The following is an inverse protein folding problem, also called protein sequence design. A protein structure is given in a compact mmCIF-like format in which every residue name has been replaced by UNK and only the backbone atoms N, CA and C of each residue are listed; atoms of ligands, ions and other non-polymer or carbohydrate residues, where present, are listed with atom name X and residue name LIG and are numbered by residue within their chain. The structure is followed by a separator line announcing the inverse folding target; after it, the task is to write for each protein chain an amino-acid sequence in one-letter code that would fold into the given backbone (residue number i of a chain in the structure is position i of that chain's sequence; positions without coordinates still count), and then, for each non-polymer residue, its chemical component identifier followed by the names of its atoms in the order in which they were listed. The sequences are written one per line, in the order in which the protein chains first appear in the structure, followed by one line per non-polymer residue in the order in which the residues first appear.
data_IF_923223597429
#
_entry.id   IF_923223597429
#
_cell.length_a   1.000
_cell.length_b   1.000
_cell.length_c   1.000
_cell.angle_alpha   90.00
_cell.angle_beta   90.00
_cell.angle_gamma   90.00
#
_symmetry.space_group_name_H-M   'P 1'
#
loop_
_entity.id
_entity.type
_entity.pdbx_description
1 polymer ?
#
# COMPACT_ATOMS: atom_id res chain seq x y z
N UNK A 1 3.27 31.97 73.76
CA UNK A 1 4.32 31.41 73.29
C UNK A 1 3.73 31.82 71.74
N UNK A 2 4.82 32.06 70.60
CA UNK A 2 4.98 32.15 69.43
C UNK A 2 3.82 32.99 68.47
N UNK A 3 4.40 33.86 67.44
CA UNK A 3 4.11 34.19 66.54
C UNK A 3 4.06 32.51 65.24
N UNK A 4 3.38 32.50 64.52
CA UNK A 4 3.71 32.30 63.09
C UNK A 4 2.27 32.39 62.12
N UNK A 5 2.20 33.83 61.01
CA UNK A 5 3.23 34.19 60.08
C UNK A 5 2.38 33.38 58.68
N UNK A 6 1.85 34.00 57.85
CA UNK A 6 2.04 33.86 56.37
C UNK A 6 1.28 32.76 55.71
N UNK A 7 0.52 32.86 55.04
CA UNK A 7 0.89 31.93 53.67
C UNK A 7 -0.94 32.41 52.85
N UNK A 8 -0.65 33.84 52.39
CA UNK A 8 -1.09 34.35 51.51
C UNK A 8 -0.59 33.34 49.95
N UNK A 9 -1.49 32.61 49.26
CA UNK A 9 -0.94 31.92 47.77
C UNK A 9 -2.24 32.44 47.16
N UNK A 10 -1.69 33.70 46.66
CA UNK A 10 -2.26 34.44 45.47
C UNK A 10 -2.37 33.30 44.16
N UNK A 11 -3.34 33.57 43.69
CA UNK A 11 -3.07 32.28 42.63
C UNK A 11 -2.76 33.34 41.16
N UNK A 12 -1.63 32.72 40.46
CA UNK A 12 -0.90 32.88 39.79
C UNK A 12 -1.88 33.33 38.92
N UNK A 13 -1.90 34.13 37.92
CA UNK A 13 -2.84 34.48 36.46
C UNK A 13 -1.74 33.86 35.95
N UNK A 14 -1.27 33.08 34.89
CA UNK A 14 -0.42 33.18 33.85
C UNK A 14 -1.31 33.24 32.79
N UNK A 15 -0.41 34.41 31.63
CA UNK A 15 -0.85 34.72 30.67
C UNK A 15 -1.03 33.62 29.62
N UNK A 16 -2.49 33.67 29.54
CA UNK A 16 -2.91 33.11 28.31
C UNK A 16 -2.68 33.58 26.55
N UNK A 17 -1.39 33.06 26.15
CA UNK A 17 -1.17 33.38 24.95
C UNK A 17 -1.91 32.83 23.95
N UNK A 18 -2.90 33.64 23.48
CA UNK A 18 -3.57 33.31 22.03
C UNK A 18 -2.90 33.54 20.98
N UNK A 19 -2.25 32.07 21.30
CA UNK A 19 -1.91 31.97 19.60
C UNK A 19 -3.30 31.96 18.58
N UNK A 20 -3.51 32.77 17.83
CA UNK A 20 -4.27 32.86 16.83
C UNK A 20 -3.66 31.87 15.51
N UNK A 21 -4.48 31.36 14.80
CA UNK A 21 -3.87 30.71 13.65
C UNK A 21 -3.79 31.59 12.72
N UNK A 22 -2.23 31.81 12.77
CA UNK A 22 -1.85 32.41 11.31
C UNK A 22 -2.25 31.64 9.95
N UNK A 23 -2.66 32.10 9.03
CA UNK A 23 -3.58 31.48 7.89
C UNK A 23 -4.36 31.98 6.88
N UNK A 24 -4.57 33.03 6.47
CA UNK A 24 -5.40 33.77 5.79
C UNK A 24 -4.74 33.01 4.62
N UNK A 25 -5.25 31.74 4.19
CA UNK A 25 -4.83 31.12 3.19
C UNK A 25 -5.65 31.64 1.62
N UNK A 26 -5.00 32.25 1.04
CA UNK A 26 -5.85 32.62 -0.31
C UNK A 26 -6.29 31.74 -1.16
N UNK A 27 -7.36 31.54 -1.36
CA UNK A 27 -7.79 30.20 -1.96
C UNK A 27 -7.25 29.97 -3.20
N UNK A 28 -6.49 29.39 -4.16
CA UNK A 28 -5.97 29.49 -5.32
C UNK A 28 -7.04 28.33 -5.78
N UNK A 29 -7.91 29.17 -6.27
CA UNK A 29 -9.07 28.27 -7.25
C UNK A 29 -8.10 27.62 -8.35
N UNK A 30 -8.12 26.33 -8.37
CA UNK A 30 -7.72 25.47 -9.64
C UNK A 30 -8.31 23.63 -9.70
N UNK A 31 -7.98 23.16 -10.58
CA UNK A 31 -8.39 21.76 -10.65
C UNK A 31 -7.22 20.56 -10.76
N UNK A 32 -7.17 20.10 -9.31
CA UNK A 32 -6.17 18.99 -8.85
C UNK A 32 -6.87 17.68 -10.26
N UNK A 33 -5.89 16.95 -10.77
CA UNK A 33 -6.58 15.86 -11.44
C UNK A 33 -5.70 14.67 -10.86
N UNK A 34 -6.04 13.23 -10.20
CA UNK A 34 -4.95 12.40 -10.02
C UNK A 34 -5.38 10.97 -10.67
N UNK A 35 -3.89 10.92 -11.43
CA UNK A 35 -4.39 9.97 -12.33
C UNK A 35 -4.64 8.70 -11.78
N UNK A 36 -4.84 7.36 -12.12
CA UNK A 36 -5.84 6.28 -11.91
C UNK A 36 -4.10 5.31 -11.76
N UNK A 37 -3.18 5.61 -12.14
CA UNK A 37 -1.86 4.80 -12.11
C UNK A 37 -1.38 5.30 -10.89
N UNK A 38 -1.69 6.34 -10.43
CA UNK A 38 -0.99 7.15 -8.85
C UNK A 38 -2.13 6.54 -8.14
N UNK A 39 -3.23 6.42 -7.93
CA UNK A 39 -3.99 5.93 -7.00
C UNK A 39 -3.83 4.83 -6.81
N UNK A 40 -3.35 4.07 -7.83
CA UNK A 40 -3.29 2.01 -7.82
C UNK A 40 -1.71 1.98 -7.44
N UNK A 41 -0.86 3.18 -7.06
CA UNK A 41 0.39 2.67 -6.20
C UNK A 41 0.32 3.09 -5.23
N UNK A 42 -0.69 4.01 -4.62
CA UNK A 42 -1.18 4.50 -3.10
C UNK A 42 -1.59 2.80 -2.44
N UNK A 43 -2.91 2.82 -3.56
CA UNK A 43 -3.29 1.09 -2.74
C UNK A 43 -2.27 0.18 -2.96
N UNK A 44 -1.52 0.03 -3.56
CA UNK A 44 -0.41 -1.12 -3.92
C UNK A 44 0.45 -1.10 -2.78
N UNK A 45 0.84 0.58 -2.26
CA UNK A 45 1.74 0.50 -1.34
C UNK A 45 0.92 -0.39 -0.49
N UNK A 46 -0.29 0.50 0.60
CA UNK A 46 -0.53 0.29 1.68
C UNK A 46 -1.28 -1.34 2.32
N UNK A 47 -1.91 -1.98 0.14
CA UNK A 47 -1.98 -3.21 0.49
C UNK A 47 -0.74 -4.09 1.37
N UNK A 48 0.74 -3.71 0.49
CA UNK A 48 2.03 -4.68 0.92
C UNK A 48 2.26 -4.45 2.35
N UNK A 49 1.95 -3.24 2.88
CA UNK A 49 2.72 -3.15 4.62
C UNK A 49 1.80 -3.87 5.30
N UNK A 50 0.29 -4.15 4.92
CA UNK A 50 -0.34 -5.40 5.54
C UNK A 50 0.21 -6.52 6.11
N UNK A 51 0.83 -6.96 7.07
CA UNK A 51 1.14 -8.10 7.93
C UNK A 51 0.37 -9.59 7.61
N UNK A 52 0.86 -10.57 6.74
CA UNK A 52 0.40 -11.49 6.22
C UNK A 52 0.08 -11.64 4.72
N UNK A 53 0.71 -10.01 4.18
CA UNK A 53 0.60 -10.55 2.79
C UNK A 53 2.17 -10.45 1.88
N UNK A 54 2.11 -11.27 1.42
CA UNK A 54 3.46 -11.83 0.63
C UNK A 54 3.53 -11.24 -0.32
N UNK A 55 2.90 -11.03 -1.46
CA UNK A 55 2.81 -10.46 -2.53
C UNK A 55 1.28 -9.74 -2.62
N UNK A 56 1.33 -9.05 -4.17
CA UNK A 56 0.26 -8.14 -4.86
C UNK A 56 0.11 -9.32 -6.10
N UNK A 57 -1.02 -9.42 -6.96
CA UNK A 57 -1.01 -10.38 -8.00
C UNK A 57 -0.55 -11.88 -8.06
N UNK A 58 -0.96 -12.57 -9.07
CA UNK A 58 -0.86 -14.07 -9.36
C UNK A 58 0.83 -14.17 -10.03
N UNK A 59 1.51 -15.68 -9.56
CA UNK A 59 2.62 -15.81 -9.75
C UNK A 59 3.07 -15.55 -11.13
N UNK A 60 2.11 -15.74 -12.37
CA UNK A 60 2.22 -15.22 -13.65
C UNK A 60 2.30 -13.67 -14.34
N UNK A 61 2.13 -13.00 -13.11
CA UNK A 61 2.42 -11.33 -13.17
C UNK A 61 3.74 -11.32 -13.15
N UNK A 62 4.79 -12.30 -12.17
CA UNK A 62 5.85 -12.07 -12.37
C UNK A 62 7.03 -12.16 -12.93
N UNK A 63 6.53 -13.56 -13.91
CA UNK A 63 7.05 -14.22 -15.13
C UNK A 63 6.95 -13.24 -16.50
N UNK A 64 5.78 -12.93 -16.33
CA UNK A 64 5.08 -11.81 -17.54
C UNK A 64 5.67 -10.04 -17.11
N UNK A 65 5.81 -9.88 -16.10
CA UNK A 65 6.75 -8.80 -15.90
C UNK A 65 7.56 -8.46 -15.99
N UNK A 66 8.84 -9.62 -15.90
CA UNK A 66 10.15 -9.11 -16.83
C UNK A 66 9.88 -9.36 -18.36
N UNK A 67 9.32 -9.64 -18.94
CA UNK A 67 9.43 -9.24 -20.27
C UNK A 67 8.41 -8.13 -20.91
N UNK A 68 7.53 -7.82 -20.11
CA UNK A 68 6.67 -6.82 -20.12
C UNK A 68 7.70 -5.02 -20.17
N UNK A 69 8.49 -5.42 -18.89
CA UNK A 69 9.36 -3.74 -18.79
C UNK A 69 10.02 -3.40 -20.21
N UNK A 70 10.47 -4.18 -20.64
CA UNK A 70 11.05 -4.19 -21.86
C UNK A 70 10.12 -3.15 -22.86
N UNK A 71 9.04 -3.48 -23.17
CA UNK A 71 8.21 -3.14 -23.87
C UNK A 71 6.51 -2.50 -24.19
N UNK A 72 6.37 -2.50 -23.58
CA UNK A 72 4.65 -1.77 -23.12
C UNK A 72 4.33 -0.78 -21.94
N UNK A 73 4.12 0.65 -21.98
CA UNK A 73 3.70 1.41 -20.81
C UNK A 73 2.14 1.08 -20.84
N UNK A 74 1.61 0.26 -20.03
CA UNK A 74 0.50 0.72 -19.74
C UNK A 74 0.84 -0.11 -17.90
N UNK A 75 1.02 0.56 -17.17
CA UNK A 75 1.39 0.53 -15.73
C UNK A 75 -0.43 0.07 -15.32
N UNK A 76 -0.92 -1.16 -15.18
CA UNK A 76 -1.64 -1.58 -14.31
C UNK A 76 -0.79 -2.13 -13.20
N UNK A 77 -0.48 -1.75 -11.72
CA UNK A 77 0.62 -1.91 -10.79
C UNK A 77 0.00 -3.54 -10.31
N UNK A 78 1.27 -4.28 -10.43
CA UNK A 78 0.54 -5.51 -10.62
C UNK A 78 -0.12 -6.37 -9.32
N UNK A 79 -1.50 -7.02 -9.58
CA UNK A 79 -2.23 -6.98 -8.57
C UNK A 79 -3.26 -6.19 -8.09
N UNK A 80 -3.36 -4.88 -8.67
CA UNK A 80 -4.35 -3.76 -8.41
C UNK A 80 -5.01 -3.06 -9.22
N UNK A 81 -6.19 -3.30 -9.66
CA UNK A 81 -6.82 -1.77 -10.63
C UNK A 81 -7.75 -1.02 -10.03
N UNK A 82 -8.19 0.30 -10.27
CA UNK A 82 -8.81 1.07 -9.88
C UNK A 82 -9.31 2.11 -10.73
N UNK A 83 -10.66 2.16 -10.29
CA UNK A 83 -11.51 2.85 -11.14
C UNK A 83 -11.68 4.36 -10.51
N UNK A 84 -11.74 5.60 -10.71
CA UNK A 84 -11.69 6.55 -10.45
C UNK A 84 -12.52 7.66 -11.16
N UNK A 85 -13.58 7.67 -10.38
CA UNK A 85 -14.70 8.57 -10.46
C UNK A 85 -14.23 9.91 -9.95
N UNK A 86 -15.59 11.13 -9.91
CA UNK A 86 -15.20 12.90 -9.65
C UNK A 86 -14.68 12.73 -7.94
N UNK A 87 -15.69 11.76 -7.45
CA UNK A 87 -15.94 11.62 -6.10
C UNK A 87 -15.19 10.41 -5.02
N UNK A 88 -15.58 9.54 -6.18
CA UNK A 88 -15.21 8.00 -5.54
C UNK A 88 -13.70 7.09 -6.27
N UNK A 89 -13.67 6.47 -5.79
CA UNK A 89 -12.52 5.34 -6.11
C UNK A 89 -13.47 3.62 -5.67
N UNK A 90 -13.25 2.46 -6.81
CA UNK A 90 -13.39 1.21 -6.61
C UNK A 90 -11.93 0.95 -6.95
N UNK A 91 -11.54 -0.19 -5.79
CA UNK A 91 -10.70 -0.60 -5.64
C UNK A 91 -10.63 -2.22 -6.25
N UNK A 92 -9.79 -2.72 -6.74
CA UNK A 92 -9.65 -4.43 -6.87
C UNK A 92 -8.10 -4.83 -6.52
N UNK A 93 -7.88 -5.91 -5.42
CA UNK A 93 -6.52 -5.96 -5.35
C UNK A 93 -6.44 -7.42 -5.15
N UNK A 94 -5.56 -7.97 -5.59
CA UNK A 94 -5.23 -9.72 -5.89
C UNK A 94 -4.08 -9.89 -4.93
N UNK A 95 -4.20 -10.36 -3.83
CA UNK A 95 -2.95 -10.44 -3.26
C UNK A 95 -2.18 -12.25 -2.99
N UNK A 96 -1.69 -12.32 -2.82
CA UNK A 96 -1.01 -13.76 -2.27
C UNK A 96 -0.49 -13.87 -1.29
N UNK A 97 -1.10 -14.47 0.18
CA UNK A 97 -0.94 -14.55 1.55
C UNK A 97 0.33 -15.03 1.96
N UNK A 98 0.44 -14.98 3.60
CA UNK A 98 1.71 -15.71 3.93
C UNK A 98 1.34 -16.79 5.01
N UNK A 99 1.26 -18.55 4.69
CA UNK A 99 1.19 -19.05 5.71
C UNK A 99 2.21 -18.73 7.01
N UNK A 100 1.38 -18.90 8.68
CA UNK A 100 0.13 -19.41 8.82
C UNK A 100 -0.93 -18.10 9.15
N UNK A 101 -1.52 -17.56 8.75
CA UNK A 101 -2.10 -16.79 8.97
C UNK A 101 -3.79 -16.94 9.07
N UNK A 102 -4.72 -16.06 9.18
CA UNK A 102 -5.99 -15.64 9.06
C UNK A 102 -6.38 -15.34 7.50
N UNK A 103 -6.95 -15.57 6.55
CA UNK A 103 -7.46 -15.01 5.29
C UNK A 103 -8.24 -13.99 5.23
N UNK A 104 -9.41 -14.48 6.05
CA UNK A 104 -10.23 -13.67 6.53
C UNK A 104 -9.67 -11.69 7.15
N UNK A 105 -9.17 -12.42 7.95
CA UNK A 105 -8.53 -10.95 8.53
C UNK A 105 -7.40 -10.12 7.92
N UNK A 106 -6.57 -11.18 7.11
CA UNK A 106 -5.80 -10.09 5.94
C UNK A 106 -6.92 -9.39 5.00
N UNK A 107 -7.55 -9.75 4.60
CA UNK A 107 -8.08 -9.58 3.70
C UNK A 107 -9.10 -8.07 4.23
N UNK A 108 -9.21 -8.77 5.37
CA UNK A 108 -10.00 -6.76 6.04
C UNK A 108 -8.55 -6.37 6.56
N UNK A 109 -8.03 -6.01 6.79
CA UNK A 109 -6.53 -5.52 7.58
C UNK A 109 -6.29 -4.84 6.21
N UNK A 110 -6.32 -5.71 4.86
CA UNK A 110 -6.26 -4.84 3.81
C UNK A 110 -7.00 -3.53 2.65
N UNK A 111 -8.08 -4.00 3.22
CA UNK A 111 -9.65 -3.08 3.31
C UNK A 111 -9.22 -1.79 3.84
N UNK A 112 -8.94 -1.94 5.24
CA UNK A 112 -8.88 -0.95 6.33
C UNK A 112 -7.79 0.06 5.70
N UNK A 113 -6.48 -0.57 5.78
CA UNK A 113 -5.30 -0.15 5.27
C UNK A 113 -5.59 0.95 3.72
N UNK A 114 -5.67 0.10 2.74
CA UNK A 114 -6.56 1.19 1.41
C UNK A 114 -7.59 2.14 1.75
N UNK A 115 -8.37 1.96 2.62
CA UNK A 115 -9.22 2.91 3.13
C UNK A 115 -8.68 4.04 3.54
N UNK A 116 -7.99 3.59 4.55
CA UNK A 116 -6.79 5.05 5.31
C UNK A 116 -6.54 5.69 4.14
N UNK A 117 -5.47 5.33 3.62
CA UNK A 117 -4.33 5.73 2.50
C UNK A 117 -5.19 6.28 1.41
N UNK A 118 -6.40 6.37 0.85
CA UNK A 118 -6.99 7.05 -0.02
C UNK A 118 -7.64 8.10 0.78
N UNK A 119 -7.93 8.26 2.05
CA UNK A 119 -9.03 9.18 2.39
C UNK A 119 -7.53 10.06 3.18
N UNK A 120 -6.19 9.86 3.54
CA UNK A 120 -5.11 10.47 3.66
C UNK A 120 -4.02 11.33 2.75
N UNK A 121 -4.02 10.27 1.90
CA UNK A 121 -3.10 10.75 0.85
C UNK A 121 -3.86 10.78 -0.41
N UNK A 122 -4.84 10.55 -0.83
CA UNK A 122 -5.71 10.88 -1.97
C UNK A 122 -6.72 11.76 -2.01
N UNK A 123 -7.14 11.80 -0.66
CA UNK A 123 -8.06 12.85 -0.85
C UNK A 123 -9.81 12.59 -1.43
N UNK A 124 -9.85 11.53 -1.67
CA UNK A 124 -11.13 10.67 -2.30
C UNK A 124 -11.68 9.30 -1.13
N UNK A 125 -13.06 9.24 -1.51
CA UNK A 125 -13.42 8.22 -0.57
C UNK A 125 -13.71 7.16 -1.48
N UNK A 126 -12.93 5.83 -1.02
CA UNK A 126 -13.20 4.71 -1.48
C UNK A 126 -14.76 4.25 -1.30
N UNK A 127 -15.58 3.81 -2.42
CA UNK A 127 -16.61 3.69 -2.22
C UNK A 127 -16.67 1.69 -1.64
N UNK A 128 -15.88 0.85 -2.62
CA UNK A 128 -15.47 -0.21 -2.86
C UNK A 128 -14.34 -0.55 -2.67
N UNK A 129 -13.67 -1.62 -1.76
CA UNK A 129 -12.35 -2.20 -1.46
C UNK A 129 -12.67 -3.85 -2.12
N UNK A 130 -12.57 -4.68 -3.41
CA UNK A 130 -12.75 -6.11 -3.37
C UNK A 130 -11.37 -6.80 -3.33
N UNK A 131 -10.77 -7.78 -1.81
CA UNK A 131 -9.95 -8.65 -2.31
C UNK A 131 -9.65 -9.78 -2.58
N UNK A 132 -9.50 -10.15 -3.43
CA UNK A 132 -9.16 -11.60 -3.80
C UNK A 132 -7.88 -12.08 -3.15
N UNK A 133 -7.56 -13.34 -3.15
CA UNK A 133 -6.91 -13.98 -2.40
C UNK A 133 -6.39 -15.18 -3.45
N UNK A 134 -5.38 -15.14 -4.10
CA UNK A 134 -5.30 -16.23 -5.24
C UNK A 134 -4.33 -17.12 -4.89
N UNK A 135 -3.73 -17.08 -3.83
CA UNK A 135 -2.94 -17.75 -3.30
C UNK A 135 -2.07 -17.73 -2.34
N UNK A 136 -1.69 -18.60 -1.25
CA UNK A 136 -0.86 -18.43 -0.34
C UNK A 136 0.22 -19.55 -0.35
N UNK A 137 1.18 -18.30 0.08
CA UNK A 137 2.74 -18.83 0.14
C UNK A 137 3.36 -19.72 0.76
N UNK A 138 4.41 -20.49 1.29
CA UNK A 138 4.43 -21.57 2.21
C UNK A 138 6.07 -21.87 2.32
N UNK A 139 6.71 -20.67 3.40
CA UNK A 139 7.96 -20.88 3.15
C UNK A 139 8.71 -22.18 3.28
N UNK A 140 8.43 -23.36 2.51
CA UNK A 140 8.97 -24.46 2.54
C UNK A 140 8.87 -24.67 1.06
N UNK A 141 8.57 -23.88 0.14
CA UNK A 141 8.48 -23.93 -1.84
C UNK A 141 9.27 -23.48 -2.22
N UNK A 142 10.28 -22.59 -1.64
CA UNK A 142 11.15 -22.11 -2.63
C UNK A 142 12.15 -22.05 -3.16
N UNK A 143 12.51 -23.33 -2.65
CA UNK A 143 13.97 -24.56 -3.69
C UNK A 143 13.52 -25.15 -4.99
N UNK A 144 12.09 -24.92 -5.58
CA UNK A 144 12.17 -25.89 -6.87
C UNK A 144 11.82 -24.76 -8.10
N UNK A 145 12.06 -23.89 -8.01
CA UNK A 145 12.23 -23.19 -9.66
C UNK A 145 13.33 -22.64 -10.11
N UNK A 146 14.51 -23.24 -10.05
CA UNK A 146 15.67 -22.74 -10.82
C UNK A 146 16.47 -24.05 -11.52
N UNK A 147 15.22 -25.23 -12.55
CA UNK A 147 15.69 -26.01 -13.28
C UNK A 147 16.01 -25.30 -14.57
N UNK A 148 17.45 -24.76 -14.99
CA UNK A 148 17.99 -24.04 -16.01
C UNK A 148 18.43 -25.19 -16.79
N UNK A 149 16.78 -26.41 -17.47
CA UNK A 149 17.49 -26.71 -18.33
C UNK A 149 18.09 -26.30 -19.58
N UNK A 150 19.44 -25.80 -19.28
CA UNK A 150 20.11 -25.35 -20.83
C UNK A 150 20.95 -26.55 -21.71
N UNK A 151 20.11 -27.32 -22.50
CA UNK A 151 20.51 -28.48 -22.86
C UNK A 151 21.68 -27.90 -23.62
N UNK A 152 22.88 -27.88 -23.30
CA UNK A 152 24.15 -27.94 -24.21
C UNK A 152 23.73 -29.24 -25.47
N UNK A 153 22.97 -28.43 -26.47
CA UNK A 153 23.38 -29.47 -27.84
C UNK A 153 24.77 -29.56 -28.25
N UNK A 154 25.90 -29.82 -27.97
CA UNK A 154 27.07 -30.51 -27.88
C UNK A 154 27.33 -30.96 -29.68
N UNK A 155 27.52 -30.20 -30.10
CA UNK A 155 28.27 -30.40 -31.74
C UNK A 155 29.43 -31.72 -31.40
N UNK A 156 29.99 -32.51 -32.31
CA UNK A 156 31.45 -33.01 -31.89
C UNK A 156 30.85 -34.91 -31.38
N UNK A 157 31.48 -36.07 -32.16
CA UNK A 157 31.83 -36.32 -33.33
C UNK A 157 32.27 -37.99 -33.86
N UNK A 158 32.26 -38.15 -34.47
CA UNK A 158 33.15 -39.36 -35.18
C UNK A 158 31.87 -40.29 -35.27
N UNK A 159 31.95 -41.29 -36.05
CA UNK A 159 33.54 -42.27 -36.88
C UNK A 159 34.16 -41.22 -37.55
N UNK A 160 35.25 -41.62 -38.05
CA UNK A 160 35.81 -42.77 -37.56
C UNK A 160 37.62 -41.81 -37.21
#
# INVERSE_FOLDING_TARGET
MKEHMMANVSNAQQPKVQVAPAGSTVASTGQTIIENGVVAKIAGIAAREVPGVYALGGGAARAVGAIRDALNSTDLTQGVSVEVGETQVAIDVTIVAEYPVSLQKVADDVREAISVAMSEFVGKQAVEVNVTINDVHIPSDDDTSDDTVATDAGAETRVL
#
